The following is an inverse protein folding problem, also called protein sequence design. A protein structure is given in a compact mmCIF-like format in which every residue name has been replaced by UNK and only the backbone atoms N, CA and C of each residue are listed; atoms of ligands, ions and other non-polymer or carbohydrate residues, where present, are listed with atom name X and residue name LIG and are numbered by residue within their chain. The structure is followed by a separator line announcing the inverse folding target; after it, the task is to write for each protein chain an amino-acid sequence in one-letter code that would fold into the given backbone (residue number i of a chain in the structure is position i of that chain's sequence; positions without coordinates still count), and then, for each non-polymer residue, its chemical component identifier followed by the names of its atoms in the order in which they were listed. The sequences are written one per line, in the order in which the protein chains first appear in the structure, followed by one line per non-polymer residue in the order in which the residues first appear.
data_IF_714085030387
#
_entry.id   IF_714085030387
#
_cell.length_a   1.000
_cell.length_b   1.000
_cell.length_c   1.000
_cell.angle_alpha   90.00
_cell.angle_beta   90.00
_cell.angle_gamma   90.00
#
_symmetry.space_group_name_H-M   'P 1'
#
loop_
_entity.id
_entity.type
_entity.pdbx_description
1 polymer ?
#
# COMPACT_ATOMS: atom_id res chain seq x y z
N UNK A 1 -2.95 4.20 1.06
CA UNK A 1 -2.30 3.89 2.60
C UNK A 1 -3.57 4.05 3.28
N UNK A 2 -3.61 3.31 3.88
CA UNK A 2 -5.13 2.47 4.69
C UNK A 2 -5.01 2.59 5.78
N UNK A 3 -3.98 3.55 6.96
CA UNK A 3 -3.89 3.64 8.54
C UNK A 3 -4.47 4.67 8.47
N UNK A 4 -5.46 4.59 9.58
CA UNK A 4 -6.20 5.39 10.14
C UNK A 4 -5.54 6.26 11.12
N UNK A 5 -4.24 6.24 11.49
CA UNK A 5 -3.72 6.75 12.49
C UNK A 5 -3.92 8.53 12.06
N UNK A 6 -4.03 9.58 13.32
CA UNK A 6 -3.65 10.67 13.08
C UNK A 6 -2.40 11.17 12.39
N UNK A 7 -1.01 10.75 12.93
CA UNK A 7 -0.15 10.29 12.55
C UNK A 7 0.75 9.15 11.98
N UNK A 8 0.18 8.98 10.58
CA UNK A 8 0.16 7.97 9.83
C UNK A 8 1.44 8.06 8.93
N UNK A 9 2.75 6.98 9.91
CA UNK A 9 3.62 6.29 9.33
C UNK A 9 3.88 6.11 7.82
N UNK A 10 2.71 4.97 7.63
CA UNK A 10 2.50 4.66 6.33
C UNK A 10 1.72 5.56 4.69
N UNK A 11 1.18 6.68 5.87
CA UNK A 11 1.05 7.65 4.82
C UNK A 11 1.96 8.28 4.25
N UNK A 12 2.86 8.60 5.27
CA UNK A 12 4.74 9.42 4.54
C UNK A 12 5.16 8.50 3.70
N UNK A 13 5.32 7.34 4.03
CA UNK A 13 6.04 6.49 3.08
C UNK A 13 5.32 6.27 1.83
N UNK A 14 4.00 6.03 1.85
CA UNK A 14 3.26 6.34 0.55
C UNK A 14 3.41 7.18 0.02
N UNK A 15 3.22 8.29 0.52
CA UNK A 15 3.58 9.82 -0.38
C UNK A 15 4.77 10.30 -0.63
N UNK A 16 6.01 9.82 0.04
CA UNK A 16 7.08 9.54 -0.65
C UNK A 16 7.78 9.08 -2.08
N UNK A 17 7.01 7.94 -1.77
CA UNK A 17 6.89 6.71 -3.30
C UNK A 17 5.99 7.59 -4.26
N UNK A 18 4.60 7.73 -3.73
CA UNK A 18 4.21 9.38 -4.61
C UNK A 18 4.96 9.87 -6.06
N UNK A 19 5.20 10.64 -4.83
CA UNK A 19 6.64 11.56 -5.47
C UNK A 19 7.27 11.13 -6.51
N UNK A 20 8.25 10.08 -5.73
CA UNK A 20 9.48 9.43 -6.51
C UNK A 20 8.44 9.15 -7.89
N UNK A 21 7.47 8.22 -8.03
CA UNK A 21 7.08 7.72 -9.34
C UNK A 21 6.45 8.83 -10.12
N UNK A 22 5.95 10.22 -9.49
CA UNK A 22 5.52 11.05 -10.33
C UNK A 22 7.32 11.73 -10.97
N UNK A 23 8.02 11.85 -10.32
CA UNK A 23 9.51 12.21 -11.34
C UNK A 23 9.65 11.02 -11.45
N UNK A 24 9.42 10.30 -12.08
CA UNK A 24 9.36 9.33 -12.79
C UNK A 24 8.76 9.04 -14.59
N UNK A 25 7.78 10.15 -14.06
CA UNK A 25 7.26 10.50 -15.08
C UNK A 25 5.09 9.55 -15.27
N UNK A 26 5.31 8.49 -14.04
CA UNK A 26 4.50 7.36 -13.81
C UNK A 26 3.00 8.50 -13.40
N UNK A 27 2.08 8.41 -13.82
CA UNK A 27 0.71 8.64 -13.48
C UNK A 27 0.48 8.15 -12.21
N UNK A 28 0.17 8.60 -11.06
CA UNK A 28 -0.49 8.02 -9.81
C UNK A 28 -1.19 8.82 -8.92
N UNK A 29 -1.68 8.22 -7.88
CA UNK A 29 -2.60 8.67 -7.41
C UNK A 29 -2.55 8.24 -6.07
N UNK A 30 -2.38 9.39 -5.22
CA UNK A 30 -2.24 9.18 -3.68
C UNK A 30 -3.62 8.61 -2.83
N UNK A 31 -4.39 7.63 -2.59
CA UNK A 31 -5.79 7.61 -1.99
C UNK A 31 -5.16 7.36 -0.12
N UNK A 32 -5.99 8.21 0.67
CA UNK A 32 -5.94 7.93 1.87
C UNK A 32 -7.00 7.83 2.88
N UNK A 33 -6.92 6.37 3.61
CA UNK A 33 -7.84 6.09 3.71
C UNK A 33 -8.91 6.69 4.99
N UNK A 34 -7.89 7.93 6.18
CA UNK A 34 -8.63 8.98 6.95
C UNK A 34 -9.66 9.69 6.29
N UNK A 35 -9.89 9.78 4.83
CA UNK A 35 -10.48 10.98 4.56
C UNK A 35 -11.90 9.70 3.56
N UNK A 36 -11.92 8.84 4.21
CA UNK A 36 -12.95 7.81 3.65
C UNK A 36 -13.96 7.30 4.84
N UNK A 37 -15.30 7.14 4.60
CA UNK A 37 -15.69 6.43 4.93
C UNK A 37 -16.01 4.97 5.03
N UNK A 38 -15.74 4.45 5.88
CA UNK A 38 -15.21 2.70 5.60
C UNK A 38 -16.36 2.00 6.49
N UNK A 39 -16.71 0.99 5.91
CA UNK A 39 -17.72 0.12 6.10
C UNK A 39 -17.48 -1.61 6.01
N UNK A 40 -17.36 -2.53 7.23
CA UNK A 40 -17.36 -3.74 7.19
C UNK A 40 -18.34 -3.98 5.55
N UNK A 41 -17.67 -5.37 5.29
CA UNK A 41 -18.43 -5.77 3.91
C UNK A 41 -19.71 -6.16 3.65
N UNK A 42 -20.69 -7.01 5.18
CA UNK A 42 -21.93 -7.45 5.06
C UNK A 42 -22.93 -5.89 5.30
N UNK A 43 -22.20 -4.73 5.63
CA UNK A 43 -22.81 -3.39 5.64
C UNK A 43 -22.92 -2.56 4.09
N UNK A 44 -22.59 -3.13 3.06
CA UNK A 44 -22.70 -2.70 1.90
C UNK A 44 -21.53 -1.53 1.58
N UNK A 45 -20.88 -0.99 0.32
CA UNK A 45 -20.36 0.07 0.43
C UNK A 45 -20.99 1.32 0.10
N UNK A 46 -20.18 2.27 1.20
CA UNK A 46 -20.46 3.54 0.88
C UNK A 46 -19.92 4.08 -0.43
N UNK A 47 -20.29 5.50 -0.55
CA UNK A 47 -19.92 6.14 -1.92
C UNK A 47 -18.21 6.20 -2.13
N UNK A 48 -17.26 6.38 -0.85
CA UNK A 48 -15.71 6.77 -1.20
C UNK A 48 -15.41 5.49 -1.21
N UNK A 49 -16.05 4.34 -0.62
CA UNK A 49 -15.59 2.87 -1.12
C UNK A 49 -16.05 2.92 -2.66
N UNK A 50 -17.24 2.67 -2.78
CA UNK A 50 -16.95 2.63 -4.72
C UNK A 50 -16.82 3.74 -5.23
N UNK A 51 -16.15 4.65 -5.19
CA UNK A 51 -15.49 5.36 -6.10
C UNK A 51 -13.89 5.33 -6.19
N UNK A 52 -13.33 4.35 -4.75
CA UNK A 52 -12.34 3.53 -4.69
C UNK A 52 -12.20 2.53 -5.46
N UNK A 53 -13.10 1.69 -5.93
CA UNK A 53 -13.44 0.39 -6.38
C UNK A 53 -12.95 0.83 -7.93
N UNK A 54 -14.00 1.68 -8.31
CA UNK A 54 -13.81 2.15 -9.38
C UNK A 54 -12.67 2.56 -10.01
N UNK A 55 -11.91 3.76 -8.96
CA UNK A 55 -9.96 3.71 -9.50
C UNK A 55 -9.09 2.72 -8.97
N UNK A 56 -9.46 1.35 -8.44
CA UNK A 56 -8.33 0.32 -8.21
C UNK A 56 -8.70 -0.50 -9.28
N UNK A 57 -10.09 -0.67 -10.17
CA UNK A 57 -10.12 -1.54 -11.03
C UNK A 57 -9.64 -0.79 -12.50
N UNK A 58 -9.70 0.86 -12.73
CA UNK A 58 -8.65 1.57 -13.53
C UNK A 58 -7.33 1.46 -13.46
N UNK A 59 -6.74 0.94 -12.20
CA UNK A 59 -5.34 1.34 -12.17
C UNK A 59 -4.48 -0.14 -12.75
N UNK A 60 -3.43 0.08 -13.56
CA UNK A 60 -3.05 -0.69 -14.21
C UNK A 60 -1.74 -1.78 -13.25
N UNK A 61 -1.21 -1.04 -12.23
CA UNK A 61 -0.65 -1.42 -10.67
C UNK A 61 -1.23 -0.78 -9.74
N UNK A 62 -0.72 -1.56 -8.38
CA UNK A 62 -1.04 -1.06 -7.18
C UNK A 62 0.10 -0.96 -6.10
N UNK A 63 0.00 -0.35 -5.22
CA UNK A 63 0.64 0.01 -4.05
C UNK A 63 0.00 0.36 -2.58
N UNK A 64 0.06 -0.95 -1.78
CA UNK A 64 -0.93 -1.13 -0.53
C UNK A 64 -0.04 -0.48 0.17
N UNK A 65 -0.07 0.37 0.98
CA UNK A 65 0.46 1.05 2.17
C UNK A 65 -0.52 0.97 3.44
N UNK A 66 0.53 0.16 4.15
CA UNK A 66 -0.51 -1.05 5.77
C UNK A 66 0.39 -0.62 7.12
N UNK A 67 -0.68 -0.30 7.84
CA UNK A 67 -0.31 -0.51 9.32
C UNK A 67 0.17 -2.36 10.31
N UNK A 68 0.58 -2.64 10.72
CA UNK A 68 0.09 -3.67 11.14
C UNK A 68 -0.59 -3.40 12.53
N UNK A 69 -1.64 -4.70 12.35
CA UNK A 69 -2.29 -4.99 14.07
C UNK A 69 -2.63 -6.15 13.78
N UNK A 70 -2.19 -6.67 15.12
CA UNK A 70 -1.90 -8.09 15.94
C UNK A 70 -1.21 -9.06 14.77
N UNK A 71 -0.29 -9.23 14.40
CA UNK A 71 0.46 -9.22 13.54
C UNK A 71 0.02 -9.65 12.28
N UNK A 72 -0.89 -9.06 11.70
CA UNK A 72 -1.53 -8.87 10.68
C UNK A 72 -1.75 -7.71 9.92
N UNK A 73 -2.45 -7.44 8.45
CA UNK A 73 -2.80 -6.18 7.91
C UNK A 73 -4.02 -5.53 9.09
N UNK A 74 -3.78 -4.15 9.03
CA UNK A 74 -4.52 -3.07 9.35
C UNK A 74 -6.09 -3.30 9.51
N UNK A 75 -7.28 -3.20 10.05
CA UNK A 75 -8.32 -3.34 10.22
C UNK A 75 -8.83 -2.43 7.85
N UNK A 76 -8.71 -1.14 8.40
CA UNK A 76 -9.04 -0.56 7.37
C UNK A 76 -8.67 -1.46 5.99
N UNK A 77 -7.41 -1.88 6.09
CA UNK A 77 -6.90 -2.44 4.55
C UNK A 77 -7.56 -3.33 4.72
N UNK A 78 -7.73 -4.38 5.81
CA UNK A 78 -8.87 -5.64 5.17
C UNK A 78 -10.26 -4.84 4.87
N UNK A 79 -11.07 -3.82 5.35
CA UNK A 79 -11.98 -3.88 4.54
C UNK A 79 -11.76 -2.80 2.68
N UNK A 80 -10.85 -2.08 2.83
CA UNK A 80 -10.63 -2.03 1.54
C UNK A 80 -10.44 -3.00 0.73
N UNK A 81 -9.89 -4.15 0.86
CA UNK A 81 -9.44 -5.41 0.26
C UNK A 81 -10.79 -6.08 0.20
N UNK A 82 -11.76 -6.16 0.89
CA UNK A 82 -12.91 -7.23 0.66
C UNK A 82 -14.06 -5.92 -0.15
N UNK A 83 -14.00 -4.45 0.21
CA UNK A 83 -15.35 -3.88 -0.17
C UNK A 83 -15.09 -2.99 -1.74
N UNK A 84 -13.28 -3.57 -2.25
CA UNK A 84 -12.72 -2.41 -3.02
C UNK A 84 -12.13 -2.69 -3.95
N UNK A 85 -11.68 -4.15 -3.84
CA UNK A 85 -10.76 -4.97 -4.28
C UNK A 85 -11.18 -5.92 -5.49
N UNK A 86 -12.32 -6.10 -6.10
CA UNK A 86 -12.73 -7.26 -6.83
C UNK A 86 -12.38 -6.71 -8.22
N UNK A 87 -11.72 -5.46 -8.50
CA UNK A 87 -11.57 -5.91 -10.27
C UNK A 87 -9.85 -5.51 -10.46
N UNK A 88 -9.12 -5.88 -9.40
CA UNK A 88 -7.52 -6.51 -9.21
C UNK A 88 -6.99 -7.82 -9.76
N UNK A 89 -7.78 -8.44 -10.56
CA UNK A 89 -7.36 -9.76 -10.97
C UNK A 89 -6.36 -9.15 -11.59
N UNK A 90 -4.97 -10.40 -11.82
CA UNK A 90 -3.86 -10.35 -12.47
C UNK A 90 -2.69 -9.21 -12.22
N UNK A 91 -3.19 -8.16 -11.36
CA UNK A 91 -1.96 -6.39 -11.45
C UNK A 91 -1.19 -6.75 -11.08
N UNK A 92 -0.28 -6.38 -11.00
CA UNK A 92 0.97 -6.21 -10.04
C UNK A 92 0.59 -5.12 -8.97
N UNK A 93 1.70 -5.58 -8.05
CA UNK A 93 1.17 -4.86 -6.70
C UNK A 93 3.16 -4.48 -5.57
N UNK A 94 2.66 -3.71 -5.28
CA UNK A 94 3.77 -3.43 -4.19
C UNK A 94 3.69 -3.35 -2.83
N UNK A 95 4.22 -3.55 -1.76
CA UNK A 95 3.70 -3.50 -0.40
C UNK A 95 4.41 -2.53 0.62
N UNK A 96 4.23 -1.67 1.08
CA UNK A 96 4.92 -0.23 2.07
C UNK A 96 4.40 -0.84 3.17
N UNK A 97 4.66 -1.23 4.60
CA UNK A 97 4.42 -1.42 5.44
C UNK A 97 5.44 -0.59 6.73
N UNK A 98 4.26 0.26 7.61
CA UNK A 98 5.06 0.81 8.75
C UNK A 98 4.56 0.39 9.85
N UNK A 99 5.13 -0.51 11.13
CA UNK A 99 5.36 -1.27 12.34
C UNK A 99 5.57 -0.51 13.07
N UNK A 100 5.06 -0.61 14.53
CA UNK A 100 5.60 -0.55 15.20
C UNK A 100 7.00 -0.92 16.24
N UNK A 101 7.32 -2.38 15.64
CA UNK A 101 8.80 -3.04 15.33
C UNK A 101 9.01 -4.19 14.68
N UNK A 102 10.02 -4.33 14.88
CA UNK A 102 11.10 -5.26 13.70
C UNK A 102 10.64 -6.24 13.86
N UNK A 103 9.88 -7.23 14.80
CA UNK A 103 9.24 -8.74 15.11
C UNK A 103 8.64 -8.52 14.04
N UNK A 104 7.20 -7.80 14.07
CA UNK A 104 5.94 -7.74 12.90
C UNK A 104 6.67 -7.93 11.27
N UNK A 105 7.75 -8.14 10.68
CA UNK A 105 7.82 -8.01 9.35
C UNK A 105 7.17 -9.11 8.20
N UNK A 106 6.61 -10.38 9.17
CA UNK A 106 6.44 -11.43 8.55
C UNK A 106 4.77 -11.09 8.39
N UNK A 107 4.12 -9.93 9.15
CA UNK A 107 2.85 -9.26 8.86
C UNK A 107 2.59 -8.67 7.65
N UNK A 108 3.69 -8.57 7.06
CA UNK A 108 3.46 -8.10 5.34
C UNK A 108 3.06 -9.57 4.09
N UNK A 109 3.55 -10.71 4.93
CA UNK A 109 2.73 -11.94 4.32
C UNK A 109 1.61 -12.33 4.19
N UNK A 110 0.53 -12.06 5.20
CA UNK A 110 -0.38 -11.93 5.11
C UNK A 110 -1.47 -11.14 3.82
N UNK A 111 -1.00 -9.98 3.80
CA UNK A 111 -1.05 -9.74 2.46
C UNK A 111 -0.47 -10.02 1.05
N UNK A 112 0.40 -10.35 0.93
CA UNK A 112 0.97 -11.25 -0.15
C UNK A 112 -0.36 -12.73 -0.32
N UNK A 113 -0.56 -13.11 0.34
CA UNK A 113 -1.39 -14.24 0.24
C UNK A 113 -2.54 -14.02 0.28
N UNK A 114 -3.54 -12.81 0.82
CA UNK A 114 -4.34 -12.27 0.28
C UNK A 114 -4.57 -12.13 -1.06
N UNK A 115 -3.75 -11.26 -1.62
CA UNK A 115 -3.68 -10.73 -2.90
C UNK A 115 -3.14 -11.95 -3.92
N UNK A 116 -2.24 -12.74 -3.83
CA UNK A 116 -2.05 -13.66 -4.74
C UNK A 116 -2.58 -15.34 -5.00
N UNK A 117 -3.47 -15.29 -3.65
CA UNK A 117 -4.36 -16.12 -4.14
C UNK A 117 -5.77 -15.88 -4.24
N UNK A 118 -6.44 -14.62 -3.76
CA UNK A 118 -7.66 -14.20 -4.13
C UNK A 118 -7.91 -13.82 -5.88
N UNK A 119 -6.38 -13.25 -6.18
CA UNK A 119 -6.85 -12.35 -7.32
C UNK A 119 -5.75 -12.59 -8.33
N UNK A 120 -4.56 -13.46 -7.95
CA UNK A 120 -3.69 -14.11 -8.70
C UNK A 120 -2.17 -13.08 -9.18
N UNK A 121 -2.63 -11.96 -7.86
CA UNK A 121 -1.65 -10.72 -8.12
C UNK A 121 -0.18 -10.96 -8.41
N UNK A 122 0.80 -10.07 -9.12
CA UNK A 122 1.75 -10.38 -9.12
C UNK A 122 2.89 -9.22 -7.84
N UNK A 123 3.65 -9.88 -6.89
CA UNK A 123 3.83 -8.86 -6.21
C UNK A 123 5.53 -8.41 -6.79
N UNK A 124 5.77 -7.17 -6.48
CA UNK A 124 7.38 -7.04 -6.15
C UNK A 124 7.92 -7.64 -5.37
N UNK A 125 8.74 -8.01 -5.24
CA UNK A 125 9.63 -8.81 -4.38
C UNK A 125 10.51 -7.96 -3.60
N UNK A 126 10.65 -6.79 -3.45
CA UNK A 126 11.24 -5.60 -2.56
C UNK A 126 9.84 -5.03 -1.92
N UNK A 127 9.92 -5.57 -0.30
CA UNK A 127 8.74 -4.80 0.51
C UNK A 127 9.58 -3.68 1.21
N UNK A 128 9.10 -2.84 0.94
CA UNK A 128 9.39 -1.47 1.86
C UNK A 128 8.38 -1.82 2.98
N UNK A 129 9.74 -2.33 4.70
CA UNK A 129 9.36 -2.38 5.59
C UNK A 129 9.67 -0.89 6.88
N UNK A 130 9.27 -0.30 7.81
CA UNK A 130 9.62 0.49 8.55
C UNK A 130 9.38 0.48 9.70
N UNK A 131 9.68 1.28 10.99
CA UNK A 131 9.34 0.95 12.15
C UNK A 131 9.35 2.46 12.50
N UNK A 132 9.55 2.40 13.96
CA UNK A 132 9.68 3.74 14.76
C UNK A 132 10.79 4.70 14.72
N UNK A 133 11.81 4.01 14.75
CA UNK A 133 12.94 4.16 14.35
C UNK A 133 13.83 5.11 13.33
N UNK A 134 12.89 4.54 12.38
CA UNK A 134 12.99 5.03 10.89
C UNK A 134 12.71 6.85 10.86
N UNK A 135 11.98 6.91 11.51
CA UNK A 135 10.96 8.34 11.66
C UNK A 135 11.90 9.36 12.37
N UNK A 136 11.82 11.05 12.30
CA UNK A 136 12.31 11.59 13.51
C UNK A 136 11.09 12.80 13.36
N UNK A 137 10.11 13.15 14.18
CA UNK A 137 9.53 14.04 13.85
C UNK A 137 8.58 14.12 12.78
N UNK A 138 7.96 12.70 12.79
CA UNK A 138 7.28 12.47 11.40
C UNK A 138 7.43 12.91 10.28
N UNK A 139 9.18 12.42 9.95
CA UNK A 139 10.04 12.93 8.74
C UNK A 139 10.74 11.37 8.45
N UNK A 140 11.15 11.17 7.62
CA UNK A 140 12.20 9.58 7.46
C UNK A 140 13.68 9.94 7.40
N UNK A 141 13.87 9.95 8.69
CA UNK A 141 15.37 9.91 9.24
C UNK A 141 16.21 9.06 8.72
N UNK A 142 16.23 7.72 8.45
CA UNK A 142 17.13 6.31 7.58
C UNK A 142 17.19 6.71 6.63
N UNK A 143 18.32 6.54 6.33
CA UNK A 143 19.16 7.16 4.87
C UNK A 143 18.84 5.29 4.58
N UNK A 144 19.29 4.40 5.04
CA UNK A 144 19.29 3.02 4.02
C UNK A 144 17.33 2.54 3.81
N UNK A 145 16.89 3.32 4.58
CA UNK A 145 15.09 3.44 4.23
C UNK A 145 14.58 4.01 3.26
N UNK A 146 16.00 5.22 3.07
CA UNK A 146 15.58 6.44 2.03
C UNK A 146 16.28 5.89 0.38
N UNK A 147 17.12 5.10 0.76
CA UNK A 147 17.55 4.38 -0.18
C UNK A 147 16.97 3.17 -0.81
N UNK A 148 16.01 2.81 0.04
CA UNK A 148 14.99 1.18 0.32
C UNK A 148 14.01 2.08 -0.74
N UNK A 149 12.94 2.90 0.12
CA UNK A 149 12.33 3.64 -1.11
C UNK A 149 12.12 3.56 -2.58
N UNK A 150 13.80 4.49 -2.70
CA UNK A 150 14.47 4.92 -4.28
C UNK A 150 14.40 3.25 -4.77
N UNK A 151 14.55 2.25 -4.80
CA UNK A 151 14.91 1.34 -5.33
C UNK A 151 14.02 0.39 -5.46
N UNK A 152 12.57 0.57 -4.56
CA UNK A 152 11.55 0.51 -4.37
C UNK A 152 10.75 0.95 -5.87
N UNK A 153 10.56 2.42 -5.49
CA UNK A 153 10.17 2.72 -6.95
C UNK A 153 10.19 2.84 -8.25
N UNK A 154 11.86 2.45 -8.28
CA UNK A 154 12.72 2.29 -9.39
C UNK A 154 11.87 0.82 -10.35
N UNK A 155 12.19 -0.04 -9.14
CA UNK A 155 12.33 -1.79 -9.48
C UNK A 155 10.25 -1.19 -9.86
N UNK A 156 9.22 -0.83 -9.21
CA UNK A 156 8.27 -0.78 -9.07
C UNK A 156 8.00 -0.60 -10.71
N UNK A 157 8.65 0.55 -10.66
CA UNK A 157 8.23 1.65 -12.46
C UNK A 157 8.66 0.39 -13.38
N UNK A 158 10.05 0.03 -13.53
CA UNK A 158 9.87 -1.16 -14.83
C UNK A 158 9.76 -2.02 -14.59
N UNK A 159 8.99 -2.74 -13.62
CA UNK A 159 8.69 -4.24 -14.22
C UNK A 159 7.27 -3.77 -13.99
N UNK A 160 6.69 -2.63 -13.12
CA UNK A 160 5.06 -2.58 -13.81
C UNK A 160 5.09 -2.11 -15.33
N UNK A 161 5.84 -1.38 -16.01
CA UNK A 161 5.67 -1.35 -17.10
C UNK A 161 5.76 -2.06 -18.30
N UNK A 162 7.11 -2.80 -17.74
CA UNK A 162 6.65 -3.95 -18.72
C UNK A 162 5.34 -5.43 -18.75
N UNK A 163 4.32 -5.29 -17.21
CA UNK A 163 3.68 -5.67 -17.15
C UNK A 163 2.51 -5.16 -18.12
N UNK A 164 2.46 -4.31 -18.30
CA UNK A 164 0.93 -3.44 -18.81
C UNK A 164 1.06 -3.49 -20.29
N UNK A 165 2.79 -3.43 -20.99
CA UNK A 165 2.86 -3.31 -22.41
C UNK A 165 2.79 -4.23 -23.49
#
# INVERSE_FOLDING_TARGET
SSSLSKTSRSFILCNKIHLLLQDKGVNSELVDAREMELLPFYNGPTTSMEELSKKVEQADNIIFGMGVHCYSVNDALKIILDGCCGGVEGKFFGIICAAGGERSYLSTMHLTQICMNEWRMIQLPRIVYATGKDFENDTISNDDLKERLNLFAEEFTIIGGKLIS
#
